data_IF_997295610371
#
_entry.id   IF_997295610371
#
_cell.length_a   1.000
_cell.length_b   1.000
_cell.length_c   1.000
_cell.angle_alpha   90.00
_cell.angle_beta   90.00
_cell.angle_gamma   90.00
#
_symmetry.space_group_name_H-M   'P 1'
#
loop_
_entity.id
_entity.type
_entity.pdbx_description
1 polymer ?
#
# COMPACT_ATOMS: atom_id res chain seq x y z
N UNK A 1 15.46 -18.03 -3.61
CA UNK A 1 14.89 -16.89 -3.33
C UNK A 1 15.36 -15.66 -3.10
N UNK A 2 15.86 -14.80 -4.33
CA UNK A 2 16.64 -14.21 -4.31
C UNK A 2 16.41 -12.90 -3.57
N UNK A 3 17.27 -12.22 -3.38
CA UNK A 3 17.17 -10.46 -2.80
C UNK A 3 16.16 -9.74 -3.23
N UNK A 4 16.46 -10.06 -4.43
CA UNK A 4 15.62 -9.37 -5.46
C UNK A 4 13.75 -9.26 -5.73
N UNK A 5 13.33 -10.85 -5.39
CA UNK A 5 11.80 -10.65 -4.86
C UNK A 5 11.53 -9.66 -4.20
N UNK A 6 12.42 -9.90 -2.86
CA UNK A 6 11.78 -8.68 -1.60
C UNK A 6 11.73 -7.43 -2.35
N UNK A 7 13.04 -7.08 -2.83
CA UNK A 7 13.66 -5.45 -3.06
C UNK A 7 12.10 -4.95 -4.35
N UNK A 8 11.89 -6.29 -5.64
CA UNK A 8 10.72 -5.53 -6.13
C UNK A 8 9.71 -5.86 -5.12
N UNK A 9 9.14 -6.48 -4.54
CA UNK A 9 7.85 -6.54 -3.94
C UNK A 9 7.84 -5.24 -2.89
N UNK A 10 9.00 -5.03 -2.24
CA UNK A 10 8.93 -3.34 -1.30
C UNK A 10 8.90 -2.56 -2.56
N UNK A 11 9.59 -2.51 -3.60
CA UNK A 11 9.65 -1.81 -4.75
C UNK A 11 7.79 -1.69 -5.02
N UNK A 12 7.17 -2.42 -5.29
CA UNK A 12 5.56 -2.43 -6.01
C UNK A 12 4.92 -1.88 -4.43
N UNK A 13 5.16 -2.32 -3.26
CA UNK A 13 4.31 -1.99 -1.88
C UNK A 13 5.17 -0.39 -2.00
N UNK A 14 6.36 0.77 -2.21
CA UNK A 14 6.61 1.72 -1.90
C UNK A 14 5.53 2.50 -3.31
N UNK A 15 5.36 2.09 -4.52
CA UNK A 15 4.54 2.55 -5.85
C UNK A 15 3.21 2.88 -5.32
N UNK A 16 2.77 1.46 -4.81
CA UNK A 16 1.31 1.53 -4.39
C UNK A 16 0.84 2.59 -3.01
N UNK A 17 1.97 2.74 -2.16
CA UNK A 17 1.86 4.19 -0.94
C UNK A 17 2.20 5.29 -1.44
N UNK A 18 3.01 5.68 -2.80
CA UNK A 18 3.31 6.80 -3.49
C UNK A 18 1.80 7.48 -3.99
N UNK A 19 1.52 6.20 -4.80
CA UNK A 19 -0.29 6.43 -5.88
C UNK A 19 -1.00 7.58 -4.89
N UNK A 20 -1.27 6.43 -3.34
CA UNK A 20 -2.03 6.89 -2.22
C UNK A 20 -1.73 7.71 -1.87
N UNK A 21 -0.53 8.44 -1.62
CA UNK A 21 0.02 9.80 -1.16
C UNK A 21 -0.66 10.93 -2.58
N UNK A 22 -0.61 10.46 -3.75
CA UNK A 22 -1.00 11.59 -4.71
C UNK A 22 -2.71 11.48 -4.92
N UNK A 23 -3.01 10.92 -4.30
CA UNK A 23 -4.79 11.46 -3.85
C UNK A 23 -4.57 12.54 -3.11
N UNK A 24 -4.02 13.17 -2.34
CA UNK A 24 -3.76 14.67 -1.93
C UNK A 24 -4.21 15.39 -2.90
N UNK A 25 -3.93 15.23 -4.14
CA UNK A 25 -4.41 16.59 -5.26
C UNK A 25 -5.77 16.65 -5.05
N UNK A 26 -6.43 15.15 -4.93
CA UNK A 26 -8.18 15.47 -5.22
C UNK A 26 -8.51 16.56 -4.17
N UNK A 27 -8.11 17.42 -3.21
CA UNK A 27 -8.23 18.19 -2.21
C UNK A 27 -8.75 19.34 -2.80
N UNK A 28 -7.72 19.62 -4.04
CA UNK A 28 -8.11 20.88 -4.83
C UNK A 28 -9.71 21.20 -5.32
N UNK A 29 -10.34 19.68 -5.14
CA UNK A 29 -12.00 20.39 -5.61
C UNK A 29 -12.56 20.20 -4.04
N UNK A 30 -12.89 20.79 -3.40
CA UNK A 30 -13.51 21.03 -2.20
C UNK A 30 -14.80 19.74 -1.98
N UNK A 31 -15.55 19.54 -3.01
CA UNK A 31 -16.41 18.70 -3.70
C UNK A 31 -16.55 17.09 -3.82
N UNK A 32 -15.74 16.94 -3.69
CA UNK A 32 -15.13 15.70 -4.65
C UNK A 32 -15.10 14.50 -3.45
N UNK A 33 -14.58 14.72 -1.96
CA UNK A 33 -13.82 13.97 -0.92
C UNK A 33 -13.97 14.40 0.27
N UNK A 34 -14.72 13.79 1.60
CA UNK A 34 -14.41 14.09 2.63
C UNK A 34 -12.94 13.99 2.89
N UNK A 35 -12.76 15.27 3.61
CA UNK A 35 -11.07 15.69 4.11
C UNK A 35 -10.84 14.70 4.79
N UNK A 36 -11.17 14.04 5.69
CA UNK A 36 -10.56 13.03 6.88
C UNK A 36 -10.64 12.01 5.92
N UNK A 37 -10.70 10.99 4.50
CA UNK A 37 -10.85 10.29 3.97
C UNK A 37 -9.49 10.57 3.62
N UNK A 38 -9.48 11.45 2.82
CA UNK A 38 -8.32 11.72 1.55
C UNK A 38 -6.81 11.60 2.49
N UNK A 39 -6.81 12.51 4.21
CA UNK A 39 -6.18 12.83 4.88
C UNK A 39 -5.55 11.20 5.66
N UNK A 40 -6.59 10.08 5.62
CA UNK A 40 -6.47 8.98 6.20
C UNK A 40 -5.49 8.17 4.91
N UNK A 41 -6.37 8.27 3.96
CA UNK A 41 -5.52 7.35 2.50
C UNK A 41 -4.20 7.53 2.40
N UNK A 42 -3.95 9.13 2.28
CA UNK A 42 -2.41 10.21 2.28
C UNK A 42 -1.50 9.29 3.70
N UNK A 43 -2.01 9.38 4.50
CA UNK A 43 -1.42 8.84 5.83
C UNK A 43 -0.93 7.27 6.13
N UNK A 44 -2.16 6.73 5.41
CA UNK A 44 -1.61 4.85 5.24
C UNK A 44 -0.82 5.17 4.02
N UNK A 45 -0.65 5.80 2.73
CA UNK A 45 -0.18 5.94 1.79
C UNK A 45 1.45 6.06 2.48
N UNK A 46 2.12 7.01 3.30
CA UNK A 46 3.61 7.32 3.84
C UNK A 46 3.83 6.29 4.44
N UNK A 47 2.60 5.16 6.02
CA UNK A 47 3.35 5.03 6.33
C UNK A 47 3.32 3.23 5.53
N UNK A 48 2.80 3.07 4.80
CA UNK A 48 3.05 2.00 3.01
C UNK A 48 4.88 2.21 3.19
N UNK A 49 5.65 3.58 2.43
CA UNK A 49 6.48 4.04 2.43
C UNK A 49 7.16 3.88 3.10
N UNK A 50 7.05 4.15 4.54
CA UNK A 50 8.20 4.06 5.59
C UNK A 50 7.97 2.67 5.72
N UNK A 51 7.44 1.81 5.89
CA UNK A 51 7.31 0.05 5.48
C UNK A 51 7.82 -0.33 4.83
N UNK A 52 8.11 -0.13 3.81
CA UNK A 52 8.79 -0.53 2.41
C UNK A 52 10.11 -0.48 2.58
N UNK A 53 10.66 1.07 2.74
CA UNK A 53 11.83 1.32 2.39
C UNK A 53 12.62 0.61 4.11
N UNK A 54 11.82 0.66 5.12
CA UNK A 54 12.01 -0.05 6.35
C UNK A 54 12.55 -2.02 6.06
N UNK A 55 11.90 -2.13 5.00
CA UNK A 55 11.90 -3.07 3.86
C UNK A 55 13.08 -3.67 3.25
N UNK A 56 13.14 -2.63 2.70
CA UNK A 56 14.41 -2.60 1.61
C UNK A 56 15.82 -2.48 2.85
N UNK A 57 15.63 -1.60 3.83
CA UNK A 57 16.68 -2.21 5.20
C UNK A 57 17.00 -3.16 5.46
N UNK A 58 16.00 -4.67 5.30
CA UNK A 58 16.16 -5.75 5.89
C UNK A 58 15.20 -5.80 6.49
N UNK A 59 14.43 -5.16 6.94
CA UNK A 59 13.43 -5.46 8.18
C UNK A 59 12.41 -5.72 8.34
N UNK A 60 12.29 -6.73 8.43
CA UNK A 60 10.62 -8.14 8.20
C UNK A 60 9.80 -7.24 9.17
N UNK A 61 9.99 -6.48 10.32
CA UNK A 61 8.89 -5.74 10.69
C UNK A 61 8.38 -4.82 9.72
N UNK A 62 9.37 -3.85 9.05
CA UNK A 62 8.78 -2.64 8.07
C UNK A 62 8.11 -3.62 6.87
N UNK A 63 8.47 -4.45 6.75
CA UNK A 63 7.57 -5.19 5.46
C UNK A 63 6.15 -5.55 6.30
N UNK A 64 5.96 -6.08 7.44
CA UNK A 64 4.84 -6.18 7.98
C UNK A 64 4.08 -5.60 7.51
N UNK A 65 4.34 -4.19 8.35
CA UNK A 65 4.07 -2.58 8.30
C UNK A 65 3.49 -2.00 7.31
N UNK A 66 4.32 -2.09 6.10
CA UNK A 66 3.87 -2.08 4.49
C UNK A 66 2.66 -2.84 4.33
N UNK A 67 2.60 -3.69 4.28
CA UNK A 67 1.64 -5.00 3.80
C UNK A 67 0.10 -4.83 4.65
N UNK A 68 0.13 -4.25 5.81
CA UNK A 68 -0.95 -4.07 6.93
C UNK A 68 -1.32 -2.85 6.02
N UNK A 69 -0.97 -1.47 6.64
CA UNK A 69 -0.96 -0.65 5.76
C UNK A 69 -1.53 -0.77 4.23
N UNK A 70 -1.14 -1.16 3.58
CA UNK A 70 -1.82 -1.09 2.29
C UNK A 70 -2.84 -1.87 2.52
N UNK A 71 -3.08 -2.98 2.87
CA UNK A 71 -4.18 -3.82 2.70
C UNK A 71 -5.28 -2.92 3.39
N UNK A 72 -5.17 -2.14 4.77
CA UNK A 72 -6.24 -1.44 5.42
C UNK A 72 -6.40 -0.09 4.34
N UNK A 73 -5.04 0.53 3.77
CA UNK A 73 -5.85 1.47 2.66
C UNK A 73 -7.15 1.10 1.35
N UNK A 74 -6.43 -0.37 0.99
CA UNK A 74 -7.13 -0.85 0.03
C UNK A 74 -8.55 -1.39 0.29
N UNK A 75 -8.73 -1.95 1.56
CA UNK A 75 -10.18 -2.16 1.79
C UNK A 75 -11.12 -1.24 2.57
N UNK A 76 -10.32 -0.22 3.54
CA UNK A 76 -11.31 0.58 4.19
C UNK A 76 -11.67 1.65 3.06
N UNK A 77 -10.93 1.90 2.35
CA UNK A 77 -10.78 3.52 1.49
C UNK A 77 -11.10 2.85 0.20
N UNK A 78 -10.08 2.16 -0.59
CA UNK A 78 -10.30 2.25 -1.70
C UNK A 78 -11.71 1.55 -2.14
N UNK A 79 -11.80 0.79 -1.73
CA UNK A 79 -13.77 -0.25 -1.98
C UNK A 79 -14.80 0.36 -1.52
N UNK A 80 -14.69 1.45 -1.02
CA UNK A 80 -16.17 2.13 -0.66
C UNK A 80 -15.80 3.46 -1.81
N UNK A 81 -14.59 3.39 -2.14
CA UNK A 81 -14.57 4.85 -2.95
C UNK A 81 -15.05 4.49 -4.61
N UNK A 82 -15.32 3.26 -5.18
CA UNK A 82 -15.95 2.47 -6.07
C UNK A 82 -17.17 2.66 -6.09
N UNK A 83 -17.99 3.07 -4.67
CA UNK A 83 -19.59 2.99 -4.24
C UNK A 83 -20.18 4.11 -4.55
N UNK A 84 -19.16 5.57 -4.46
CA UNK A 84 -18.95 6.80 -4.43
C UNK A 84 -19.40 7.45 -5.30
N UNK A 85 -19.11 7.45 -6.84
CA UNK A 85 -19.18 7.69 -7.93
C UNK A 85 -17.88 8.39 -8.27
N UNK A 86 -16.80 8.54 -7.58
CA UNK A 86 -15.86 8.90 -7.88
C UNK A 86 -15.07 8.70 -8.68
N UNK A 87 -14.71 10.68 -9.50
CA UNK A 87 -13.75 10.61 -10.84
C UNK A 87 -13.07 9.46 -11.36
N UNK A 88 -12.71 8.97 -12.80
CA UNK A 88 -12.32 7.84 -13.25
C UNK A 88 -10.86 7.65 -12.95
N UNK A 89 -10.11 8.99 -12.89
CA UNK A 89 -8.78 9.36 -12.76
C UNK A 89 -8.30 8.86 -11.20
N UNK A 90 -9.09 8.66 -10.34
CA UNK A 90 -9.03 8.43 -8.70
C UNK A 90 -9.31 7.05 -9.22
N UNK A 91 -10.27 6.46 -9.27
CA UNK A 91 -10.74 4.95 -9.62
C UNK A 91 -9.15 3.92 -9.91
N UNK A 92 -8.64 4.91 -11.10
CA UNK A 92 -7.25 4.39 -11.91
C UNK A 92 -5.94 4.01 -10.81
N UNK A 93 -5.91 5.56 -10.57
CA UNK A 93 -4.87 5.45 -9.06
C UNK A 93 -5.51 4.30 -7.94
N UNK A 94 -6.63 4.06 -7.54
CA UNK A 94 -6.72 3.31 -6.59
C UNK A 94 -6.81 1.75 -6.56
N UNK A 95 -7.36 1.39 -8.13
CA UNK A 95 -7.00 -0.03 -8.75
C UNK A 95 -5.66 -0.16 -9.05
N UNK A 96 -4.50 0.99 -9.57
CA UNK A 96 -3.29 0.62 -9.88
C UNK A 96 -2.57 0.33 -7.97
N UNK A 97 -2.73 0.77 -7.25
CA UNK A 97 -2.61 0.78 -6.41
C UNK A 97 -2.73 -0.59 -5.66
N UNK A 98 -3.87 -0.85 -5.82
CA UNK A 98 -4.68 -2.19 -5.20
C UNK A 98 -3.70 -3.62 -5.86
N UNK A 99 -3.70 -2.98 -7.07
CA UNK A 99 -2.56 -4.25 -8.30
C UNK A 99 -1.23 -4.30 -7.60
N UNK A 100 -0.41 -3.21 -7.40
CA UNK A 100 0.76 -2.94 -6.91
C UNK A 100 0.77 -4.08 -5.82
N UNK A 101 -0.34 -3.66 -4.40
CA UNK A 101 0.07 -3.79 -3.44
C UNK A 101 -0.53 -5.65 -3.53
N UNK A 102 -1.26 -6.53 -4.36
CA UNK A 102 -1.37 -7.36 -4.27
C UNK A 102 0.28 -8.01 -4.98
N UNK A 103 0.87 -7.27 -5.96
CA UNK A 103 1.94 -8.01 -6.30
C UNK A 103 3.14 -7.66 -5.36
N UNK A 104 3.35 -6.95 -4.68
CA UNK A 104 4.16 -6.82 -3.56
C UNK A 104 3.85 -7.45 -2.65
N UNK A 105 2.80 -8.10 -2.01
CA UNK A 105 2.29 -9.35 -1.04
C UNK A 105 2.71 -10.53 -2.23
N UNK A 106 2.39 -10.53 -2.86
CA UNK A 106 2.96 -12.06 -3.40
C UNK A 106 4.59 -12.35 -3.87
N UNK A 107 5.46 -11.01 -4.39
CA UNK A 107 6.24 -11.44 -4.85
C UNK A 107 7.39 -11.58 -3.24
N UNK A 108 6.82 -10.68 -1.56
CA UNK A 108 7.43 -10.40 -0.61
C UNK A 108 6.74 -11.26 0.78
N UNK A 109 5.62 -11.62 0.29
CA UNK A 109 5.08 -12.53 1.59
C UNK A 109 5.44 -13.72 1.99
N UNK A 110 6.79 -14.51 0.81
CA UNK A 110 6.96 -15.74 1.42
C UNK A 110 8.12 -14.89 2.24
N UNK A 111 8.70 -14.05 2.30
CA UNK A 111 9.91 -14.00 3.38
C UNK A 111 9.54 -13.99 4.65
N UNK A 112 8.33 -13.19 4.80
CA UNK A 112 7.70 -13.55 6.01
C UNK A 112 7.51 -15.32 6.53
N UNK A 113 6.65 -16.08 5.78
CA UNK A 113 6.61 -17.24 6.33
C UNK A 113 7.83 -18.33 6.64
N UNK A 114 8.83 -18.03 6.17
CA UNK A 114 10.38 -18.54 6.58
C UNK A 114 10.91 -18.68 8.16
N UNK A 115 9.94 -18.22 9.30
CA UNK A 115 10.37 -18.03 10.73
C UNK A 115 9.46 -19.04 11.14
N UNK A 116 8.52 -20.21 11.01
CA UNK A 116 7.90 -21.13 11.38
C UNK A 116 8.30 -22.41 11.49
N UNK A 117 9.84 -22.81 11.80
CA UNK A 117 10.82 -24.08 12.12
C UNK A 117 10.77 -23.91 13.31
N UNK A 118 9.48 -24.36 14.28
CA UNK A 118 9.60 -25.30 15.45
C UNK A 118 11.11 -25.86 15.70
N UNK A 119 12.05 -25.63 16.72
CA UNK A 119 12.96 -26.26 16.96
C UNK A 119 12.35 -27.31 17.66
N UNK A 120 13.03 -28.47 16.80
CA UNK A 120 12.77 -30.10 17.45
C UNK A 120 14.16 -30.12 18.41
#
# INVERSE_FOLDING_TARGET
MTTDNLQRGSAALAAAGALNVCTVFSLVDPDDAPIGVVLAVVGLGVVTLAGAYAAWRGSRTGLLIAIVAALVNAFAFGLPGWFLDAPPWILALVTTAFVLTIVGIVLAGPTLRRTRQPLA
#
